data_IF_666982095535
#
_entry.id   IF_666982095535
#
_cell.length_a   1.000
_cell.length_b   1.000
_cell.length_c   1.000
_cell.angle_alpha   90.00
_cell.angle_beta   90.00
_cell.angle_gamma   90.00
#
_symmetry.space_group_name_H-M   'P 1'
#
loop_
_entity.id
_entity.type
_entity.pdbx_description
1 polymer ?
#
# COMPACT_ATOMS: atom_id res chain seq x y z
N UNK A 1 24.74 -5.69 17.77
CA UNK A 1 24.83 -7.48 18.18
C UNK A 1 23.42 -8.11 17.11
N UNK A 2 23.14 -9.41 16.90
CA UNK A 2 22.34 -9.98 15.82
C UNK A 2 21.33 -9.22 16.11
N UNK A 3 20.63 -8.60 16.78
CA UNK A 3 19.28 -7.93 16.73
C UNK A 3 19.25 -6.86 16.42
N UNK A 4 20.42 -5.91 16.50
CA UNK A 4 20.70 -4.84 15.73
C UNK A 4 21.42 -5.07 14.64
N UNK A 5 21.81 -6.14 13.49
CA UNK A 5 21.52 -6.54 12.50
C UNK A 5 20.09 -7.28 11.76
N UNK A 6 20.03 -7.69 12.70
CA UNK A 6 18.21 -7.82 12.09
C UNK A 6 17.34 -6.51 12.29
N UNK A 7 17.21 -5.84 12.60
CA UNK A 7 16.21 -4.56 12.50
C UNK A 7 17.26 -3.90 11.27
N UNK A 8 18.15 -3.63 11.62
CA UNK A 8 18.55 -2.95 9.85
C UNK A 8 18.24 -4.36 8.41
N UNK A 9 18.50 -5.15 8.36
CA UNK A 9 17.88 -6.05 7.92
C UNK A 9 16.57 -5.86 7.22
N UNK A 10 15.82 -5.84 8.69
CA UNK A 10 13.83 -5.66 8.46
C UNK A 10 13.40 -4.07 7.88
N UNK A 11 14.50 -2.91 8.58
CA UNK A 11 13.89 -2.17 8.01
C UNK A 11 14.40 -2.19 6.59
N UNK A 12 15.53 -1.88 5.63
CA UNK A 12 16.06 -2.73 4.74
C UNK A 12 14.91 -3.24 3.42
N UNK A 13 13.94 -4.37 4.26
CA UNK A 13 12.92 -4.90 3.50
C UNK A 13 11.31 -4.32 3.86
N UNK A 14 11.38 -2.84 4.19
CA UNK A 14 9.94 -2.28 4.09
C UNK A 14 9.48 -2.67 5.12
N UNK A 15 9.77 -3.52 6.38
CA UNK A 15 8.76 -3.98 7.91
C UNK A 15 9.56 -3.16 8.83
N UNK A 16 8.45 -2.43 9.21
CA UNK A 16 8.24 -1.67 10.67
C UNK A 16 8.38 -2.50 11.56
N UNK A 17 9.23 -2.76 12.28
CA UNK A 17 8.74 -3.03 13.59
C UNK A 17 8.67 -1.42 14.21
N UNK A 18 7.50 -1.33 14.82
CA UNK A 18 7.41 -0.16 16.00
C UNK A 18 8.54 -0.56 17.46
N UNK A 19 8.89 0.42 17.96
CA UNK A 19 10.30 0.12 19.06
C UNK A 19 9.23 0.00 20.10
N UNK A 20 9.85 -0.53 21.31
CA UNK A 20 8.87 -0.84 22.49
C UNK A 20 7.86 0.50 22.92
N UNK A 21 8.17 1.58 22.23
CA UNK A 21 7.75 2.68 22.57
C UNK A 21 6.11 3.20 21.22
N UNK A 22 6.96 2.23 20.70
CA UNK A 22 5.29 2.50 19.23
C UNK A 22 6.05 3.97 17.98
N UNK A 23 7.46 3.74 18.41
CA UNK A 23 7.94 5.33 17.52
C UNK A 23 8.68 4.60 16.20
N UNK A 24 8.13 4.62 14.23
CA UNK A 24 8.62 4.75 13.75
C UNK A 24 10.14 4.90 13.90
N UNK A 25 11.62 4.56 13.56
CA UNK A 25 12.79 4.80 13.76
C UNK A 25 13.01 5.96 12.43
N UNK A 26 13.30 6.71 12.53
CA UNK A 26 14.01 8.04 12.29
C UNK A 26 14.28 7.78 10.83
N UNK A 27 15.05 6.39 10.13
CA UNK A 27 15.19 6.26 8.73
C UNK A 27 14.11 5.14 7.85
N UNK A 28 12.73 5.71 8.70
CA UNK A 28 11.50 5.37 7.84
C UNK A 28 10.92 6.71 6.94
N UNK A 29 11.53 7.53 7.17
CA UNK A 29 11.43 8.51 6.41
C UNK A 29 11.89 8.92 4.99
N UNK A 30 12.90 7.77 5.08
CA UNK A 30 13.81 7.39 3.58
C UNK A 30 13.17 6.67 2.96
N UNK A 31 12.31 6.30 2.86
CA UNK A 31 12.08 4.86 1.70
C UNK A 31 10.64 5.62 1.37
N UNK A 32 10.42 6.96 1.63
CA UNK A 32 9.62 8.07 0.31
C UNK A 32 10.19 7.97 -0.71
N UNK A 33 11.71 8.48 -0.81
CA UNK A 33 12.23 9.00 -1.89
C UNK A 33 12.26 7.77 -2.98
N UNK A 34 12.52 8.31 -4.16
CA UNK A 34 12.91 7.52 -5.41
C UNK A 34 14.09 6.09 -4.85
N UNK A 35 14.61 6.76 -3.97
CA UNK A 35 16.30 5.95 -3.58
C UNK A 35 16.25 4.23 -2.71
N UNK A 36 14.98 3.88 -2.39
CA UNK A 36 14.51 2.83 -2.42
C UNK A 36 15.35 1.40 -3.41
N UNK A 37 14.92 1.89 -5.01
CA UNK A 37 15.14 1.53 -5.86
C UNK A 37 16.81 1.08 -5.94
N UNK A 38 17.41 2.44 -5.44
CA UNK A 38 18.58 2.31 -5.65
C UNK A 38 19.39 1.55 -4.32
N UNK A 39 19.09 1.32 -3.71
CA UNK A 39 19.54 0.63 -2.69
C UNK A 39 19.52 -1.16 -3.42
N UNK A 40 18.48 -1.37 -4.25
CA UNK A 40 18.68 -2.49 -5.13
C UNK A 40 19.72 -2.65 -6.10
N UNK A 41 19.72 -1.57 -6.48
CA UNK A 41 20.68 -1.08 -7.85
C UNK A 41 22.27 -1.39 -6.99
N UNK A 42 22.55 -0.54 -5.67
CA UNK A 42 23.19 -0.36 -5.61
C UNK A 42 23.79 -1.76 -4.41
N UNK A 43 23.19 -2.53 -4.55
CA UNK A 43 23.08 -4.25 -3.63
C UNK A 43 23.19 -3.90 -2.23
N UNK A 44 22.50 -2.91 -1.48
CA UNK A 44 22.08 -3.28 0.11
C UNK A 44 21.31 -3.29 0.12
N UNK A 45 20.06 -3.91 -0.21
CA UNK A 45 18.72 -5.02 -0.77
C UNK A 45 18.80 -6.25 -1.05
N UNK A 46 18.99 -6.86 -1.49
CA UNK A 46 18.54 -7.88 -2.08
C UNK A 46 17.18 -8.39 -3.01
N UNK A 47 16.31 -8.27 -2.11
CA UNK A 47 14.81 -8.50 -2.41
C UNK A 47 13.84 -6.92 -1.46
N UNK A 48 13.28 -6.07 -2.52
CA UNK A 48 12.39 -5.28 -2.14
C UNK A 48 10.81 -5.14 -2.19
N UNK A 49 9.99 -5.33 -1.50
CA UNK A 49 8.47 -5.61 -1.03
C UNK A 49 7.89 -4.10 -1.02
N UNK A 50 7.32 -3.62 -2.74
CA UNK A 50 7.55 -2.36 -2.98
C UNK A 50 6.14 -2.38 -3.79
N UNK A 51 4.88 -1.11 -3.75
CA UNK A 51 4.06 -0.84 -4.61
C UNK A 51 5.18 -0.13 -5.78
N UNK A 52 5.15 -0.97 -6.99
CA UNK A 52 6.03 0.04 -7.96
C UNK A 52 5.24 0.29 -9.39
N UNK A 53 6.05 1.23 -9.87
CA UNK A 53 6.00 1.59 -11.29
C UNK A 53 6.50 1.14 -12.28
N UNK A 54 6.24 -0.26 -13.01
CA UNK A 54 6.80 -1.46 -13.59
C UNK A 54 7.50 -0.91 -14.65
N UNK A 55 7.38 -0.21 -15.54
CA UNK A 55 7.78 0.74 -16.57
C UNK A 55 9.32 1.27 -16.10
N UNK A 56 9.25 1.26 -15.01
CA UNK A 56 10.40 2.40 -14.23
C UNK A 56 11.66 1.24 -14.56
N UNK A 57 11.12 -0.40 -13.76
CA UNK A 57 12.27 -1.59 -13.25
C UNK A 57 12.74 -1.85 -13.94
N UNK A 58 12.36 -2.13 -15.39
CA UNK A 58 13.26 -2.62 -16.59
C UNK A 58 14.39 -1.23 -16.81
N UNK A 59 14.58 -0.53 -17.10
CA UNK A 59 15.35 0.35 -17.38
C UNK A 59 16.07 0.46 -15.93
N UNK A 60 16.26 -0.21 -15.03
CA UNK A 60 17.20 -0.34 -13.69
C UNK A 60 17.89 -1.25 -13.75
N UNK A 61 17.39 -2.59 -14.80
CA UNK A 61 17.89 -3.70 -14.76
C UNK A 61 17.19 -4.62 -13.42
N UNK A 62 15.88 -4.08 -13.14
CA UNK A 62 15.32 -4.74 -12.23
C UNK A 62 14.38 -6.08 -12.79
N UNK A 63 13.86 -6.70 -11.78
CA UNK A 63 12.91 -8.33 -12.40
C UNK A 63 12.00 -7.52 -11.19
N UNK A 64 10.85 -8.78 -11.31
CA UNK A 64 10.01 -8.20 -10.13
C UNK A 64 9.16 -9.75 -10.34
N UNK A 65 8.23 -10.33 -9.37
CA UNK A 65 7.21 -11.33 -9.29
C UNK A 65 6.02 -10.54 -8.43
N UNK A 66 4.63 -10.60 -9.15
CA UNK A 66 3.58 -10.32 -8.10
C UNK A 66 3.67 -10.50 -7.03
N UNK A 67 2.71 -10.40 -5.69
CA UNK A 67 2.81 -10.81 -4.42
C UNK A 67 0.91 -10.70 -4.34
N UNK A 68 0.87 -9.61 -4.25
CA UNK A 68 -0.66 -9.24 -3.62
C UNK A 68 -1.19 -7.83 -4.70
N UNK A 69 -2.53 -8.40 -5.15
CA UNK A 69 -3.52 -7.81 -5.89
C UNK A 69 -4.48 -7.36 -4.72
N UNK A 70 -4.69 -5.82 -4.16
CA UNK A 70 -5.67 -5.69 -3.08
C UNK A 70 -6.53 -4.79 -3.06
N UNK A 71 -7.90 -4.83 -3.37
CA UNK A 71 -8.64 -4.09 -4.33
C UNK A 71 -8.82 -2.93 -3.27
N UNK A 72 -9.60 -1.73 -4.13
CA UNK A 72 -9.57 0.01 -3.09
C UNK A 72 -10.48 -0.76 -2.53
N UNK A 73 -10.88 -0.32 -1.19
CA UNK A 73 -12.14 0.36 -0.80
C UNK A 73 -11.74 2.06 0.18
N UNK A 74 -12.93 2.53 -0.37
CA UNK A 74 -13.82 3.81 -0.54
C UNK A 74 -13.90 4.46 1.12
N UNK A 75 -13.15 4.75 1.88
CA UNK A 75 -13.74 5.12 3.41
C UNK A 75 -14.25 6.24 2.93
N UNK A 76 -15.56 6.62 3.94
CA UNK A 76 -16.29 7.78 3.92
C UNK A 76 -17.03 8.10 4.78
N UNK A 77 -17.37 9.55 5.49
CA UNK A 77 -18.58 9.89 6.49
C UNK A 77 -19.80 8.99 6.61
N UNK A 78 -20.22 8.65 7.52
CA UNK A 78 -21.62 8.38 7.66
C UNK A 78 -22.43 9.46 6.91
N UNK A 79 -22.19 10.53 7.01
CA UNK A 79 -22.94 11.44 6.44
C UNK A 79 -22.96 11.79 5.23
N UNK A 80 -22.00 11.13 4.35
CA UNK A 80 -21.53 11.37 2.98
C UNK A 80 -22.87 11.02 2.14
N UNK A 81 -22.71 11.63 0.76
CA UNK A 81 -23.59 11.16 0.19
C UNK A 81 -23.57 9.44 -0.23
N UNK A 82 -22.14 9.13 -0.60
CA UNK A 82 -22.06 7.81 -1.14
C UNK A 82 -22.12 6.71 -0.22
N UNK A 83 -22.06 7.32 1.43
CA UNK A 83 -22.66 6.15 2.28
C UNK A 83 -23.88 5.46 2.29
N UNK A 84 -24.92 5.92 1.52
CA UNK A 84 -26.18 5.25 1.12
C UNK A 84 -25.74 4.28 0.13
N UNK A 85 -24.88 4.38 -0.67
CA UNK A 85 -24.39 3.01 -2.09
C UNK A 85 -24.07 1.78 -0.93
N UNK A 86 -23.97 0.72 -2.14
CA UNK A 86 -23.72 -0.62 -1.98
C UNK A 86 -21.91 -0.47 -2.05
N UNK A 87 -21.34 -0.08 -3.30
CA UNK A 87 -20.38 0.13 -3.62
C UNK A 87 -20.05 1.59 -4.67
N UNK A 88 -19.26 1.87 -4.55
CA UNK A 88 -18.67 3.20 -5.52
C UNK A 88 -17.78 2.75 -7.01
N UNK A 89 -17.72 3.49 -7.95
CA UNK A 89 -16.37 3.70 -9.28
C UNK A 89 -15.52 4.83 -8.70
N UNK A 90 -14.58 4.78 -9.57
CA UNK A 90 -13.39 5.46 -9.65
C UNK A 90 -13.94 7.11 -9.63
N UNK A 91 -15.07 6.45 -11.35
CA UNK A 91 -15.97 8.06 -11.30
C UNK A 91 -16.83 8.84 -10.46
N UNK A 92 -17.48 8.10 -9.66
CA UNK A 92 -18.18 8.31 -8.94
C UNK A 92 -17.09 9.06 -7.11
N UNK A 93 -16.05 8.89 -7.29
CA UNK A 93 -15.19 9.74 -6.55
C UNK A 93 -14.40 10.98 -6.99
N UNK A 94 -14.83 10.83 -8.53
CA UNK A 94 -13.72 12.13 -8.98
C UNK A 94 -14.27 13.34 -8.40
N UNK A 95 -15.33 13.53 -7.81
CA UNK A 95 -15.61 14.89 -7.46
C UNK A 95 -15.39 15.17 -5.90
N UNK A 96 -15.00 14.21 -5.09
CA UNK A 96 -14.08 14.10 -4.06
C UNK A 96 -13.18 14.10 -3.53
N UNK A 97 -12.97 14.70 -2.22
CA UNK A 97 -11.33 15.22 -1.78
C UNK A 97 -10.84 13.94 -1.28
N UNK A 98 -9.95 13.67 -1.87
CA UNK A 98 -8.96 12.83 -1.11
C UNK A 98 -7.68 12.93 0.18
N UNK A 99 -7.95 11.84 0.81
CA UNK A 99 -7.66 12.45 2.29
C UNK A 99 -6.32 11.65 2.24
N UNK A 100 -5.20 12.20 2.27
CA UNK A 100 -3.63 11.08 2.34
C UNK A 100 -3.29 11.77 3.37
N UNK A 101 -2.15 10.88 3.81
CA UNK A 101 -1.19 11.13 4.82
C UNK A 101 -0.06 12.35 4.34
N UNK A 102 0.45 13.01 4.80
CA UNK A 102 1.33 14.05 4.93
C UNK A 102 2.68 13.37 5.23
N UNK A 103 3.17 12.55 5.95
CA UNK A 103 3.95 11.85 6.28
C UNK A 103 4.39 10.85 4.91
N UNK A 104 5.94 10.41 4.73
CA UNK A 104 6.02 9.77 3.83
C UNK A 104 6.02 8.04 3.74
N UNK A 105 5.02 7.89 4.62
CA UNK A 105 4.85 6.34 5.20
C UNK A 105 3.61 5.98 4.20
N UNK A 106 2.62 6.41 2.90
CA UNK A 106 2.08 6.12 2.44
C UNK A 106 2.28 6.82 0.86
N UNK A 107 3.44 7.08 0.59
CA UNK A 107 3.58 7.41 -0.42
C UNK A 107 3.58 6.52 -2.02
N UNK A 108 4.51 5.39 -1.53
CA UNK A 108 4.07 4.33 -2.42
C UNK A 108 2.21 3.93 -2.71
N UNK A 109 1.80 4.20 -1.95
CA UNK A 109 0.45 3.88 -2.28
C UNK A 109 -0.43 4.98 -2.51
N UNK A 110 0.18 6.01 -2.06
CA UNK A 110 -0.41 7.07 -2.42
C UNK A 110 -0.29 7.59 -4.29
N UNK A 111 0.90 6.58 -4.77
CA UNK A 111 1.10 7.05 -6.45
C UNK A 111 0.44 5.58 -7.27
N UNK A 112 0.28 4.82 -6.48
CA UNK A 112 -1.30 3.94 -7.28
C UNK A 112 -2.39 4.32 -7.16
N UNK A 113 -3.17 5.50 -6.46
CA UNK A 113 -4.47 5.86 -6.36
C UNK A 113 -4.23 6.91 -7.52
N UNK A 114 -3.44 8.02 -7.54
CA UNK A 114 -3.02 8.92 -8.27
C UNK A 114 -3.05 8.40 -9.82
N UNK A 115 -2.36 7.12 -10.09
CA UNK A 115 -2.05 6.89 -11.17
C UNK A 115 -3.60 6.42 -11.50
N UNK A 116 -4.31 4.88 -10.73
CA UNK A 116 -5.65 4.91 -11.72
C UNK A 116 -6.52 6.11 -11.78
N UNK A 117 -6.45 7.25 -11.05
CA UNK A 117 -7.15 8.56 -11.10
C UNK A 117 -7.25 9.00 -12.28
N UNK A 118 -5.89 8.96 -12.60
CA UNK A 118 -5.11 9.51 -14.25
C UNK A 118 -5.73 8.85 -15.34
N UNK A 119 -5.61 7.27 -15.49
CA UNK A 119 -5.99 6.50 -15.69
C UNK A 119 -8.07 6.45 -16.01
N UNK A 120 -8.91 6.76 -15.28
CA UNK A 120 -9.95 7.39 -14.77
C UNK A 120 -10.19 8.86 -15.61
N UNK A 121 -9.27 9.71 -16.38
CA UNK A 121 -8.84 10.78 -16.65
C UNK A 121 -9.53 12.14 -16.01
N UNK A 122 -8.79 11.85 -14.54
CA UNK A 122 -8.46 13.23 -13.36
C UNK A 122 -7.51 13.18 -12.74
N UNK A 123 -7.60 14.11 -12.36
CA UNK A 123 -6.34 14.11 -11.15
C UNK A 123 -7.09 14.46 -9.78
N UNK A 124 -7.42 13.67 -8.51
CA UNK A 124 -7.58 14.14 -7.43
C UNK A 124 -7.27 14.78 -6.96
N UNK A 125 -8.24 15.63 -6.41
CA UNK A 125 -8.44 16.86 -5.45
C UNK A 125 -8.05 15.91 -4.06
N UNK A 126 -6.94 16.98 -3.07
CA UNK A 126 -6.37 15.93 -1.85
C UNK A 126 -6.46 16.61 -1.09
N UNK A 127 -6.48 16.21 0.18
CA UNK A 127 -6.54 16.64 1.88
C UNK A 127 -5.39 16.12 2.39
N UNK A 128 -4.50 16.96 2.80
CA UNK A 128 -3.38 15.85 3.39
C UNK A 128 -3.57 16.53 5.32
N UNK A 129 -3.25 14.79 5.86
CA UNK A 129 -3.26 14.78 7.23
C UNK A 129 -2.15 14.47 7.92
N UNK A 130 -2.04 14.97 9.69
CA UNK A 130 -0.75 14.26 9.85
C UNK A 130 -1.12 12.73 10.51
N UNK A 131 -0.17 11.88 10.45
CA UNK A 131 -0.71 10.70 10.82
C UNK A 131 0.71 9.98 11.16
N UNK A 132 0.77 9.45 12.53
CA UNK A 132 2.12 8.46 12.89
C UNK A 132 1.92 7.09 13.36
N UNK A 133 1.32 6.30 13.25
CA UNK A 133 0.50 5.47 13.37
C UNK A 133 -0.73 4.87 12.66
N UNK A 134 -0.62 3.36 12.49
CA UNK A 134 -1.60 2.78 11.95
C UNK A 134 -3.32 2.63 12.73
N UNK A 135 -2.95 3.25 13.77
CA UNK A 135 -4.51 3.66 14.46
C UNK A 135 -5.05 5.24 14.16
N UNK A 136 -4.52 5.94 13.74
CA UNK A 136 -4.75 7.51 13.07
C UNK A 136 -5.77 7.15 11.71
N UNK A 137 -5.87 6.31 10.96
CA UNK A 137 -6.80 5.67 9.85
C UNK A 137 -8.33 5.87 11.14
N UNK A 138 -8.58 5.18 12.01
CA UNK A 138 -9.59 5.28 12.75
C UNK A 138 -10.36 6.45 13.45
N UNK A 139 -9.31 7.69 13.64
CA UNK A 139 -9.53 8.63 14.12
C UNK A 139 -9.18 9.86 13.05
N UNK A 140 -9.28 9.89 11.81
CA UNK A 140 -9.58 10.67 10.72
C UNK A 140 -10.78 11.24 10.62
N UNK A 141 -10.88 12.40 11.00
CA UNK A 141 -12.52 12.84 10.73
C UNK A 141 -12.20 13.05 9.29
N UNK A 142 -13.24 12.51 8.53
CA UNK A 142 -14.02 12.94 7.26
C UNK A 142 -14.94 13.41 7.04
N UNK A 143 -14.69 14.68 6.29
CA UNK A 143 -16.07 15.67 5.75
C UNK A 143 -16.96 15.03 4.90
N UNK A 144 -18.37 15.71 4.31
CA UNK A 144 -19.19 14.96 3.55
C UNK A 144 -18.35 14.84 1.77
N UNK A 145 -17.27 15.55 1.27
CA UNK A 145 -16.89 15.36 0.77
C UNK A 145 -15.48 14.72 0.75
N UNK A 146 -15.13 14.11 1.65
CA UNK A 146 -13.77 13.65 1.75
C UNK A 146 -13.86 11.99 1.55
N UNK A 147 -13.22 11.43 0.94
CA UNK A 147 -12.87 10.23 0.90
C UNK A 147 -11.55 9.65 0.90
N UNK A 148 -11.44 8.69 1.84
CA UNK A 148 -9.51 7.77 1.72
C UNK A 148 -9.78 6.65 1.50
N UNK A 149 -8.80 6.24 0.53
CA UNK A 149 -9.09 5.10 -0.12
C UNK A 149 -7.82 4.04 0.60
N UNK A 150 -8.24 2.49 0.89
CA UNK A 150 -7.72 1.79 1.70
C UNK A 150 -7.07 0.53 0.74
N UNK A 151 -6.82 -0.28 1.45
CA UNK A 151 -6.92 -1.75 0.90
C UNK A 151 -8.29 -2.81 1.71
N UNK A 152 -8.82 -3.42 0.45
CA UNK A 152 -9.79 -4.17 0.86
C UNK A 152 -9.34 -5.14 1.79
N UNK A 153 -7.60 -5.52 1.49
CA UNK A 153 -6.84 -6.83 2.55
C UNK A 153 -6.60 -5.89 4.14
N UNK A 154 -6.89 -4.69 4.27
CA UNK A 154 -6.51 -4.38 5.48
C UNK A 154 -7.40 -5.24 6.97
N UNK A 155 -6.81 -5.35 7.75
CA UNK A 155 -7.53 -6.36 8.94
C UNK A 155 -7.85 -5.40 9.38
N UNK A 156 -7.96 -4.41 9.61
CA UNK A 156 -8.40 -2.76 10.51
C UNK A 156 -9.97 -3.09 9.91
N UNK A 157 -10.26 -2.73 8.63
CA UNK A 157 -11.33 -2.33 7.98
C UNK A 157 -12.85 -2.77 8.59
N UNK A 158 -12.40 -4.07 9.40
CA UNK A 158 -13.81 -4.47 10.25
C UNK A 158 -14.12 -3.57 11.50
N UNK A 159 -13.15 -2.90 11.71
CA UNK A 159 -13.05 -2.01 12.98
C UNK A 159 -13.55 -0.39 12.96
N UNK A 160 -13.22 -0.38 11.89
CA UNK A 160 -13.39 1.25 11.14
C UNK A 160 -15.04 1.79 11.39
N UNK A 161 -15.61 1.14 11.10
CA UNK A 161 -17.13 1.12 11.46
C UNK A 161 -17.26 1.08 13.04
N UNK A 162 -17.19 0.30 13.67
CA UNK A 162 -17.32 0.51 14.95
C UNK A 162 -16.97 1.60 16.23
N UNK A 163 -15.73 2.11 15.34
CA UNK A 163 -14.78 2.92 16.12
C UNK A 163 -15.36 4.69 15.99
N UNK A 164 -15.69 4.35 14.23
CA UNK A 164 -16.11 5.89 14.07
C UNK A 164 -16.55 5.91 13.15
N UNK A 165 -17.19 7.69 12.94
CA UNK A 165 -18.69 7.32 12.15
C UNK A 165 -17.84 7.49 10.67
N UNK A 166 -17.55 6.45 10.22
CA UNK A 166 -17.34 6.53 8.88
C UNK A 166 -17.81 4.86 8.26
N UNK A 167 -18.25 4.70 6.82
CA UNK A 167 -18.67 3.35 6.03
C UNK A 167 -17.54 2.95 5.07
N UNK A 168 -17.05 2.02 5.05
CA UNK A 168 -16.25 1.21 4.15
C UNK A 168 -17.33 0.75 3.05
N UNK A 169 -16.70 1.25 1.51
CA UNK A 169 -17.30 0.84 0.28
C UNK A 169 -16.54 0.28 -0.69
N UNK A 170 -16.87 -0.96 -1.23
CA UNK A 170 -15.97 -1.63 -2.06
C UNK A 170 -15.80 -0.86 -3.39
N UNK A 171 -14.89 -0.38 -3.90
CA UNK A 171 -14.33 0.08 -5.90
C UNK A 171 -14.69 -0.78 -6.08
N UNK A 172 -15.49 -0.77 -7.26
CA UNK A 172 -15.79 -1.63 -8.37
C UNK A 172 -14.62 -2.46 -9.72
N UNK A 173 -14.12 -0.71 -9.93
CA UNK A 173 -13.24 -0.93 -11.07
C UNK A 173 -11.66 -1.65 -10.92
N UNK A 174 -12.29 -2.98 -11.92
CA UNK A 174 -10.70 -3.92 -11.91
C UNK A 174 -9.18 -2.95 -11.98
N UNK A 175 -9.07 -2.44 -12.47
CA UNK A 175 -7.93 -1.55 -12.32
C UNK A 175 -7.75 -1.09 -10.84
N UNK A 176 -8.26 -0.61 -9.86
CA UNK A 176 -8.54 0.40 -8.66
C UNK A 176 -8.54 -0.91 -7.72
N UNK A 177 -6.57 -1.11 -7.66
CA UNK A 177 -6.34 -1.68 -6.76
C UNK A 177 -4.85 -1.70 -6.28
N UNK A 178 -4.29 -1.44 -5.22
CA UNK A 178 -2.79 -1.89 -5.03
C UNK A 178 -2.12 -2.97 -5.45
N UNK A 179 -1.12 -3.08 -5.87
CA UNK A 179 -0.32 -4.40 -6.72
C UNK A 179 0.98 -4.38 -6.06
N UNK A 180 0.99 -5.10 -5.03
CA UNK A 180 2.20 -5.32 -4.38
C UNK A 180 3.24 -6.42 -4.77
N UNK A 181 4.78 -5.87 -5.12
CA UNK A 181 5.84 -6.48 -5.72
C UNK A 181 6.41 -7.09 -4.88
N UNK A 182 7.63 -8.23 -5.33
CA UNK A 182 8.51 -8.58 -4.97
C UNK A 182 9.29 -8.13 -5.98
N UNK A 183 10.62 -7.28 -5.78
CA UNK A 183 11.47 -6.43 -7.16
C UNK A 183 12.69 -6.71 -6.59
N UNK A 184 13.65 -7.18 -7.40
CA UNK A 184 14.83 -7.76 -7.02
C UNK A 184 15.94 -7.42 -9.12
N UNK A 185 17.19 -7.73 -8.67
CA UNK A 185 18.02 -7.62 -9.54
C UNK A 185 18.07 -8.78 -10.53
N UNK A 186 17.80 -8.39 -11.86
CA UNK A 186 17.50 -9.95 -12.60
C UNK A 186 19.29 -10.58 -12.55
N UNK A 187 20.14 -10.07 -12.62
CA UNK A 187 21.59 -11.15 -12.11
C UNK A 187 21.70 -11.47 -10.89
N UNK A 188 20.52 -11.50 -9.74
CA UNK A 188 20.87 -12.03 -8.26
C UNK A 188 20.05 -13.05 -8.11
N UNK A 189 18.94 -13.58 -9.53
CA UNK A 189 17.68 -14.34 -9.25
C UNK A 189 18.38 -15.56 -8.26
N UNK A 190 18.87 -16.40 -9.08
CA UNK A 190 19.40 -17.67 -8.19
C UNK A 190 19.78 -17.32 -6.71
N UNK A 191 20.18 -16.22 -6.38
CA UNK A 191 20.30 -15.66 -4.89
C UNK A 191 19.06 -15.65 -3.92
N UNK A 192 18.14 -14.84 -4.99
CA UNK A 192 17.10 -14.58 -4.08
C UNK A 192 15.49 -15.73 -4.59
N UNK A 193 15.76 -16.94 -5.40
CA UNK A 193 14.81 -17.23 -4.99
C UNK A 193 14.03 -17.67 -3.99
N UNK A 194 14.94 -18.78 -3.07
CA UNK A 194 14.60 -19.17 -2.01
C UNK A 194 13.77 -18.32 -1.16
N UNK A 195 13.86 -17.33 -1.39
CA UNK A 195 12.97 -16.20 -0.48
C UNK A 195 11.94 -16.05 -1.48
N UNK A 196 12.05 -15.89 -3.06
CA UNK A 196 10.62 -15.68 -3.51
C UNK A 196 9.42 -16.77 -3.34
N UNK A 197 10.23 -17.60 -3.49
CA UNK A 197 9.34 -19.24 -2.84
C UNK A 197 8.66 -19.20 -1.91
N UNK A 198 9.67 -18.44 -1.05
CA UNK A 198 9.03 -18.55 0.49
C UNK A 198 7.70 -17.66 0.33
N UNK A 199 7.82 -16.37 -0.50
CA UNK A 199 6.55 -15.48 -0.20
C UNK A 199 5.83 -16.08 -1.14
N UNK A 200 5.66 -16.56 -2.46
CA UNK A 200 5.20 -17.27 -3.17
C UNK A 200 4.32 -17.98 -2.53
N UNK A 201 4.82 -18.61 -1.34
CA UNK A 201 4.26 -20.17 -0.86
C UNK A 201 3.10 -19.27 0.41
N UNK A 202 3.77 -18.27 1.41
CA UNK A 202 3.12 -17.64 2.19
C UNK A 202 1.76 -16.33 1.71
N UNK A 203 2.18 -15.77 0.50
CA UNK A 203 0.74 -15.67 -0.22
C UNK A 203 -0.51 -16.20 -0.64
N UNK A 204 0.24 -18.01 -0.84
CA UNK A 204 -1.80 -18.80 -0.52
C UNK A 204 -2.19 -18.76 0.47
N UNK A 205 -0.84 -18.53 1.71
CA UNK A 205 -1.91 -18.93 3.04
C UNK A 205 -2.77 -17.69 3.36
N UNK A 206 -2.05 -16.53 2.83
CA UNK A 206 -2.49 -15.23 3.79
C UNK A 206 -4.08 -14.94 2.64
N UNK A 207 -4.04 -15.69 1.39
CA UNK A 207 -5.17 -15.57 0.23
C UNK A 207 -6.16 -16.16 0.88
N UNK A 208 -5.82 -18.10 1.04
CA UNK A 208 -6.93 -18.70 1.76
C UNK A 208 -7.61 -18.82 2.81
N UNK A 209 -6.83 -17.63 4.02
CA UNK A 209 -7.28 -17.13 5.11
C UNK A 209 -7.89 -15.54 5.45
N UNK A 210 -7.83 -14.90 4.36
CA UNK A 210 -8.46 -13.82 4.14
C UNK A 210 -9.35 -13.46 3.07
N UNK A 211 -10.56 -12.87 3.64
CA UNK A 211 -11.99 -12.77 2.27
C UNK A 211 -11.55 -11.25 2.11
N UNK A 212 -10.58 -11.34 1.09
CA UNK A 212 -10.63 -9.66 0.43
C UNK A 212 -9.28 -9.55 -0.21
N UNK A 213 -8.59 -10.63 -0.78
CA UNK A 213 -7.24 -10.26 -1.52
C UNK A 213 -7.34 -11.40 -2.67
N UNK A 214 -7.64 -11.10 -3.88
CA UNK A 214 -7.07 -12.24 -5.06
C UNK A 214 -6.00 -11.88 -5.66
N UNK A 215 -5.23 -13.53 -5.35
CA UNK A 215 -4.26 -13.56 -6.16
C UNK A 215 -3.85 -12.90 -7.37
N UNK A 216 -2.84 -12.42 -8.40
CA UNK A 216 -2.51 -11.73 -9.21
C UNK A 216 -1.86 -12.73 -9.99
N UNK A 217 -2.79 -13.58 -10.56
CA UNK A 217 -2.29 -14.60 -11.74
C UNK A 217 -1.54 -14.03 -12.68
N UNK A 218 0.02 -14.77 -12.74
CA UNK A 218 1.12 -14.49 -13.94
C UNK A 218 0.90 -14.59 -15.15
N UNK A 219 0.22 -13.40 -15.71
CA UNK A 219 0.25 -13.43 -17.39
C UNK A 219 1.82 -13.05 -18.00
#
# INVERSE_FOLDING_TARGET
GVAEQSRQKCAAHGWAFLDAEGEAPASYNSLNDTNYLEQLVEGDADILLAYAELDKLDNLGLAYIPLIRSPFVAMVSMDSPLASMKSVTMDDLRSYRFVKFADGYSLSGWTNIERVCQEHGYTPRTRAVLGRTYMNYCAIPLGLEDVMILQASMPQLRYLSDFSRVTVLPVTDDDAAFRLYAIYKKDNYERVRPALDAYTRARKIILNHGKGGTLVDSE
#
